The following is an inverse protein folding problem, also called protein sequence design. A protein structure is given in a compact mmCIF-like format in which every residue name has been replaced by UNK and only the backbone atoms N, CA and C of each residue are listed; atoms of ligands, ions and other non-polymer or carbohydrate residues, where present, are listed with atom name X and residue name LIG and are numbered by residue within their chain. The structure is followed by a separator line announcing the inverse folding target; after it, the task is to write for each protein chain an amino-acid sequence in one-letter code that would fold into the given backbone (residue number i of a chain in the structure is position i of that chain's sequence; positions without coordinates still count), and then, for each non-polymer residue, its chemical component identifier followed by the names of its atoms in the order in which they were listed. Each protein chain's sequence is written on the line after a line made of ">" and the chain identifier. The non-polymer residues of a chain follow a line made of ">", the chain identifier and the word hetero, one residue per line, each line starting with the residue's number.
data_IF_016629685303
#
_entry.id   IF_016629685303
#
_cell.length_a   1.000
_cell.length_b   1.000
_cell.length_c   1.000
_cell.angle_alpha   90.00
_cell.angle_beta   90.00
_cell.angle_gamma   90.00
#
_symmetry.space_group_name_H-M   'P 1'
#
loop_
_entity.id
_entity.type
_entity.pdbx_description
1 polymer ?
#
# COMPACT_ATOMS: atom_id res chain seq x y z
N UNK A 1 -2.24 4.15 -4.56
CA UNK A 1 -1.70 4.57 -4.01
C UNK A 1 -0.55 4.03 -3.29
N UNK A 2 0.53 5.01 -2.68
CA UNK A 2 2.25 4.21 -1.96
C UNK A 2 2.13 3.78 -0.67
N UNK A 3 2.64 2.61 -0.26
CA UNK A 3 2.52 2.18 0.89
C UNK A 3 3.75 1.74 0.82
N UNK A 4 5.03 1.99 2.08
CA UNK A 4 6.26 2.29 2.53
C UNK A 4 6.97 2.80 1.24
N UNK A 5 6.55 3.61 0.22
CA UNK A 5 7.99 3.81 -1.19
C UNK A 5 7.30 3.05 -2.09
N UNK A 6 6.32 2.26 -1.94
CA UNK A 6 6.26 1.33 -3.10
C UNK A 6 4.55 1.84 -3.66
N UNK A 7 4.41 1.76 -5.32
CA UNK A 7 2.98 1.89 -5.40
C UNK A 7 2.26 0.76 -5.97
N UNK A 8 1.35 0.96 -4.95
CA UNK A 8 -0.05 0.09 -5.58
C UNK A 8 -0.99 0.11 -6.73
N UNK A 9 -1.41 -0.45 -7.17
CA UNK A 9 -2.88 -0.28 -8.12
C UNK A 9 -3.56 -1.12 -6.88
N UNK A 10 -4.62 -0.58 -6.09
CA UNK A 10 -5.18 -0.79 -5.75
C UNK A 10 -6.94 -1.50 -6.04
N UNK A 11 -7.16 -0.79 -7.51
CA UNK A 11 -8.57 -0.40 -8.07
C UNK A 11 -9.32 -1.81 -8.26
N UNK A 12 -9.14 -3.03 -8.73
CA UNK A 12 -9.59 -4.08 -8.50
C UNK A 12 -10.25 -4.62 -7.07
N UNK A 13 -9.56 -4.28 -5.81
CA UNK A 13 -9.20 -4.82 -4.57
C UNK A 13 -10.03 -3.77 -3.97
N UNK A 14 -10.51 -2.40 -4.47
CA UNK A 14 -11.14 -1.10 -4.16
C UNK A 14 -13.03 -2.04 -3.30
N UNK A 15 -13.22 -2.73 -4.33
CA UNK A 15 -14.78 -3.00 -3.65
C UNK A 15 -14.60 -4.19 -2.68
N UNK A 16 -13.75 -4.84 -2.37
CA UNK A 16 -13.31 -6.46 -1.63
C UNK A 16 -12.76 -5.62 -0.04
N UNK A 17 -12.24 -4.41 -0.19
CA UNK A 17 -11.31 -3.94 1.26
C UNK A 17 -12.71 -4.02 2.41
N UNK A 18 -11.96 -4.89 3.63
CA UNK A 18 -12.90 -4.66 4.82
C UNK A 18 -13.13 -3.81 5.38
N UNK A 19 -12.29 -2.67 5.30
CA UNK A 19 -12.12 -1.26 5.38
C UNK A 19 -13.27 -0.35 5.13
N UNK A 20 -13.80 -1.20 4.27
CA UNK A 20 -14.62 0.55 3.26
C UNK A 20 -13.72 0.64 1.83
N UNK A 21 -14.44 0.64 0.76
CA UNK A 21 -13.85 1.42 -0.33
C UNK A 21 -13.13 3.07 0.05
N UNK A 22 -14.25 3.40 0.27
CA UNK A 22 -14.46 5.40 0.68
C UNK A 22 -12.74 5.34 1.21
N UNK A 23 -12.00 4.96 2.69
CA UNK A 23 -10.98 4.48 3.07
C UNK A 23 -9.94 4.45 1.93
N UNK A 24 -9.92 3.62 1.16
CA UNK A 24 -9.08 3.79 -0.29
C UNK A 24 -9.05 4.97 -1.19
N UNK A 25 -10.39 5.56 -0.96
CA UNK A 25 -10.39 6.70 -1.91
C UNK A 25 -9.78 8.35 -1.64
N UNK A 26 -9.85 8.52 -0.12
CA UNK A 26 -9.66 9.20 0.56
C UNK A 26 -8.12 9.25 0.39
N UNK A 27 -7.21 8.25 0.86
CA UNK A 27 -5.52 8.63 0.29
C UNK A 27 -5.19 7.90 -1.18
N UNK A 28 -6.30 8.13 -1.85
CA UNK A 28 -6.29 7.76 -3.65
C UNK A 28 -5.26 8.29 -3.99
N UNK A 29 -3.72 8.48 -4.56
CA UNK A 29 -2.96 8.85 -5.30
C UNK A 29 -1.89 9.40 -4.34
N UNK A 30 -1.86 9.23 -3.12
CA UNK A 30 -1.08 9.55 -1.69
C UNK A 30 -0.50 8.63 -1.17
N UNK A 31 0.71 8.69 -0.73
CA UNK A 31 1.54 8.01 0.35
C UNK A 31 0.18 8.13 1.61
N UNK A 32 -0.12 6.65 1.98
CA UNK A 32 -0.96 5.66 2.74
C UNK A 32 -0.44 4.89 3.87
N UNK A 33 1.27 5.22 4.10
CA UNK A 33 1.63 4.27 4.62
C UNK A 33 1.78 4.42 6.13
N UNK A 34 1.15 5.77 6.80
CA UNK A 34 0.83 5.59 8.16
C UNK A 34 -1.14 5.15 8.18
N UNK A 35 -1.79 5.23 7.52
CA UNK A 35 -3.14 4.73 7.55
C UNK A 35 -2.47 3.24 7.33
N UNK A 36 -1.99 2.52 6.55
CA UNK A 36 -1.90 1.32 6.55
C UNK A 36 -1.38 0.41 7.79
N UNK A 37 -0.35 1.58 8.19
CA UNK A 37 -0.19 0.81 9.94
C UNK A 37 -0.64 0.99 11.07
N UNK A 38 -1.47 2.34 11.08
CA UNK A 38 -2.63 2.24 12.00
C UNK A 38 -3.85 1.54 11.87
N UNK A 39 -4.25 0.81 10.57
CA UNK A 39 -5.34 -0.24 10.34
C UNK A 39 -4.62 -1.18 11.33
N UNK A 40 -3.36 -1.50 11.30
CA UNK A 40 -3.12 -2.89 11.88
C UNK A 40 -3.28 -4.24 10.67
N UNK A 41 -3.00 -3.68 9.25
CA UNK A 41 -3.50 -5.46 8.50
C UNK A 41 -2.35 -6.18 8.88
N UNK A 42 -3.03 -7.56 8.54
CA UNK A 42 -2.48 -9.07 9.53
C UNK A 42 -1.82 -9.30 7.63
N UNK A 43 -0.22 -10.01 8.13
CA UNK A 43 0.33 -10.54 6.86
C UNK A 43 -0.34 -10.90 5.86
N UNK A 44 -1.54 -11.58 5.67
CA UNK A 44 -2.78 -12.04 4.86
C UNK A 44 -2.85 -11.00 4.09
N UNK A 45 -3.49 -9.55 4.80
CA UNK A 45 -4.19 -8.13 4.03
C UNK A 45 -3.10 -7.84 3.03
N UNK A 46 -1.68 -7.96 3.51
CA UNK A 46 -0.44 -7.25 3.08
C UNK A 46 0.18 -8.35 1.96
N UNK A 47 -0.30 -9.57 1.97
CA UNK A 47 -0.38 -10.20 0.77
C UNK A 47 -1.61 -10.56 0.08
N UNK A 48 -2.17 -9.47 -0.33
CA UNK A 48 -3.24 -9.47 -1.14
C UNK A 48 -3.19 -9.57 -2.51
N UNK A 49 -3.49 -10.74 -3.13
CA UNK A 49 -2.85 -10.60 -4.91
C UNK A 49 -3.87 -9.54 -5.94
N UNK A 50 -5.39 -9.13 -5.40
CA UNK A 50 -5.65 -8.22 -6.37
C UNK A 50 -4.98 -6.85 -6.04
N UNK A 51 -4.28 -6.80 -5.09
CA UNK A 51 -2.79 -5.27 -5.02
C UNK A 51 -1.79 -5.98 -6.10
N UNK A 52 -1.79 -5.04 -7.46
CA UNK A 52 -0.50 -4.88 -8.04
C UNK A 52 0.02 -4.13 -7.73
N UNK A 53 1.62 -4.35 -7.09
CA UNK A 53 2.97 -3.73 -7.37
C UNK A 53 3.15 -3.14 -8.76
N UNK A 54 2.95 -1.65 -8.59
CA UNK A 54 3.36 -0.62 -9.77
C UNK A 54 4.43 -0.22 -10.23
N UNK A 55 5.15 0.39 -9.12
CA UNK A 55 6.78 0.62 -9.52
C UNK A 55 6.79 1.53 -7.45
N UNK A 56 7.79 2.41 -7.70
CA UNK A 56 8.07 3.26 -6.61
C UNK A 56 7.55 4.45 -6.91
N UNK A 57 7.68 5.41 -5.63
CA UNK A 57 7.26 6.26 -5.31
C UNK A 57 8.71 7.52 -5.22
N UNK A 58 8.72 8.22 -6.20
CA UNK A 58 9.88 9.29 -6.68
C UNK A 58 10.19 9.86 -5.21
N UNK A 59 11.83 9.92 -4.77
CA UNK A 59 12.14 9.82 -4.05
C UNK A 59 12.62 9.28 -2.90
N UNK A 60 12.00 7.80 -2.57
CA UNK A 60 11.83 6.54 -2.27
C UNK A 60 12.95 6.01 -2.45
N UNK A 61 13.80 5.77 -3.38
CA UNK A 61 14.59 5.09 -3.98
C UNK A 61 15.64 4.18 -2.79
N UNK A 62 15.82 4.85 -1.68
CA UNK A 62 17.05 4.58 -0.97
C UNK A 62 16.35 3.65 0.51
N UNK A 63 15.04 3.82 0.25
CA UNK A 63 14.31 3.20 1.43
C UNK A 63 13.94 1.66 0.98
N UNK A 64 14.30 0.93 -0.24
CA UNK A 64 13.77 -0.38 -1.06
C UNK A 64 15.25 -1.16 -0.90
N UNK A 65 16.19 -0.14 -0.76
CA UNK A 65 17.53 -1.06 -0.20
C UNK A 65 18.06 -1.45 1.38
N UNK A 66 16.83 -0.67 2.31
CA UNK A 66 17.17 -0.94 3.84
C UNK A 66 15.97 -2.06 4.25
N UNK A 67 14.92 -2.45 3.49
CA UNK A 67 13.83 -3.37 3.96
C UNK A 67 14.81 -5.17 3.45
N UNK A 68 16.10 -4.86 2.87
CA UNK A 68 16.70 -6.02 2.41
C UNK A 68 17.94 -6.32 3.30
N UNK A 69 18.04 -6.14 4.54
CA UNK A 69 18.96 -6.57 5.52
C UNK A 69 18.04 -7.62 6.75
N UNK A 70 18.98 -8.74 7.28
CA UNK A 70 18.58 -9.74 8.15
C UNK A 70 18.44 -8.83 9.60
#
# INVERSE_FOLDING_TARGET
>A
MAIHGLVYDVSKFMPDHPGGAHLLQDVAGKDASGEFEDALHSEQARSEEAIVLKGMLAGCEQQAESSASP
#
